data_IF_670665925428
#
_entry.id   IF_670665925428
#
_cell.length_a   1.000
_cell.length_b   1.000
_cell.length_c   1.000
_cell.angle_alpha   90.00
_cell.angle_beta   90.00
_cell.angle_gamma   90.00
#
_symmetry.space_group_name_H-M   'P 1'
#
loop_
_entity.id
_entity.type
_entity.pdbx_description
1 polymer ?
#
# COMPACT_ATOMS: atom_id res chain seq x y z
N UNK A 1 3.54 -4.90 0.87
CA UNK A 1 3.24 -5.31 -0.37
C UNK A 1 1.87 -6.47 -0.09
N UNK A 2 0.74 -6.13 -0.88
CA UNK A 2 -0.32 -6.96 -0.93
C UNK A 2 -0.27 -8.26 -2.10
N UNK A 3 -0.90 -9.15 -2.37
CA UNK A 3 -1.08 -10.20 -3.35
C UNK A 3 -2.31 -10.89 -2.52
N UNK A 4 -3.39 -10.97 -4.20
CA UNK A 4 -4.53 -11.44 -4.29
C UNK A 4 -4.34 -13.33 -5.25
N UNK A 5 -4.32 -14.15 -4.70
CA UNK A 5 -4.54 -15.15 -5.72
C UNK A 5 -6.10 -15.57 -6.22
N UNK A 6 -6.34 -15.54 -7.35
CA UNK A 6 -7.41 -16.11 -7.36
C UNK A 6 -7.87 -17.05 -8.70
N UNK A 7 -8.18 -18.25 -8.63
CA UNK A 7 -8.80 -19.43 -9.23
C UNK A 7 -9.12 -18.86 -10.87
N UNK A 8 -9.23 -18.34 -11.03
CA UNK A 8 -9.98 -17.75 -12.31
C UNK A 8 -8.10 -17.05 -13.02
N UNK A 9 -8.35 -17.64 -14.35
CA UNK A 9 -7.29 -17.11 -14.94
C UNK A 9 -7.36 -16.05 -16.02
N UNK A 10 -8.72 -15.17 -15.52
CA UNK A 10 -8.94 -13.93 -16.61
C UNK A 10 -7.87 -13.04 -16.13
N UNK A 11 -6.59 -12.06 -16.74
CA UNK A 11 -6.25 -11.07 -16.37
C UNK A 11 -6.88 -9.99 -16.18
N UNK A 12 -6.49 -9.33 -15.40
CA UNK A 12 -7.49 -8.15 -14.62
C UNK A 12 -7.17 -6.75 -16.07
N UNK A 13 -7.89 -6.21 -16.71
CA UNK A 13 -7.78 -5.13 -17.97
C UNK A 13 -8.32 -3.77 -17.31
N UNK A 14 -7.28 -2.69 -18.12
CA UNK A 14 -7.90 -1.46 -17.81
C UNK A 14 -9.20 -1.40 -18.20
N UNK A 15 -10.17 -0.74 -17.39
CA UNK A 15 -11.74 -0.05 -17.95
C UNK A 15 -11.74 1.10 -17.78
N UNK A 16 -12.41 2.16 -18.56
CA UNK A 16 -13.15 3.26 -18.40
C UNK A 16 -13.79 3.10 -17.59
N UNK A 17 -14.86 3.51 -16.31
CA UNK A 17 -15.94 3.48 -15.90
C UNK A 17 -17.10 5.14 -15.80
N UNK A 18 -17.82 5.31 -16.35
CA UNK A 18 -18.61 6.13 -16.15
C UNK A 18 -19.33 6.74 -15.67
N UNK A 19 -19.80 7.48 -15.26
CA UNK A 19 -20.10 8.18 -13.73
C UNK A 19 -20.88 7.46 -12.73
N UNK A 20 -21.90 6.88 -13.71
CA UNK A 20 -22.99 5.76 -12.80
C UNK A 20 -22.65 3.86 -12.84
N UNK A 21 -21.33 4.16 -13.40
CA UNK A 21 -21.44 2.55 -13.28
C UNK A 21 -20.06 2.40 -11.71
N UNK A 22 -20.92 1.06 -11.01
CA UNK A 22 -20.38 0.74 -9.97
C UNK A 22 -18.70 0.13 -9.91
N UNK A 23 -18.35 -0.65 -11.43
CA UNK A 23 -17.29 -1.32 -11.42
C UNK A 23 -16.35 -0.26 -12.41
N UNK A 24 -15.44 -0.73 -12.92
CA UNK A 24 -14.16 -1.17 -14.02
C UNK A 24 -13.09 -0.26 -13.15
N UNK A 25 -13.33 0.71 -12.48
CA UNK A 25 -11.86 1.89 -11.81
C UNK A 25 -11.33 0.95 -10.85
N UNK A 26 -10.85 -0.75 -11.04
CA UNK A 26 -10.15 -1.01 -10.10
C UNK A 26 -8.76 -0.51 -10.51
N UNK A 27 -8.41 -0.80 -12.20
CA UNK A 27 -7.09 -0.87 -12.12
C UNK A 27 -6.75 0.72 -11.99
N UNK A 28 -7.17 1.60 -12.39
CA UNK A 28 -6.97 2.97 -12.51
C UNK A 28 -6.72 3.19 -10.94
N UNK A 29 -7.69 2.78 -10.08
CA UNK A 29 -7.14 3.36 -8.23
C UNK A 29 -5.90 2.45 -8.03
N UNK A 30 -5.52 1.65 -8.62
CA UNK A 30 -4.07 0.47 -8.01
C UNK A 30 -3.09 1.40 -8.84
N UNK A 31 -2.86 1.78 -10.17
CA UNK A 31 -2.07 2.78 -10.96
C UNK A 31 -1.58 3.72 -9.83
N UNK A 32 -2.68 4.21 -9.64
CA UNK A 32 -2.50 6.09 -8.84
C UNK A 32 -2.42 5.35 -7.18
N UNK A 33 -2.17 4.55 -6.62
CA UNK A 33 -1.71 4.16 -5.32
C UNK A 33 -0.36 3.44 -5.34
N UNK A 34 -0.29 2.87 -6.05
CA UNK A 34 0.55 1.61 -5.55
C UNK A 34 2.00 2.66 -6.17
N UNK A 35 2.89 2.07 -5.73
CA UNK A 35 4.41 2.30 -5.72
C UNK A 35 4.80 1.50 -6.92
N UNK A 36 4.43 0.33 -7.09
CA UNK A 36 4.59 -1.16 -8.28
C UNK A 36 3.12 -1.94 -8.12
N UNK A 37 2.94 -2.36 -9.08
CA UNK A 37 1.72 -3.25 -9.11
C UNK A 37 2.32 -4.16 -10.67
N UNK A 38 1.20 -5.09 -10.63
CA UNK A 38 1.49 -6.31 -11.57
C UNK A 38 -0.09 -7.33 -11.76
N UNK A 39 0.16 -8.20 -12.45
CA UNK A 39 -0.66 -9.52 -12.29
C UNK A 39 0.39 -10.39 -13.38
N UNK A 40 -0.05 -11.68 -13.20
CA UNK A 40 0.42 -12.99 -13.50
C UNK A 40 -0.26 -14.09 -13.51
N UNK A 41 -0.33 -15.13 -14.72
CA UNK A 41 -1.16 -16.43 -14.59
C UNK A 41 0.06 -17.13 -13.37
N UNK A 42 -0.61 -17.71 -13.07
CA UNK A 42 0.16 -19.34 -12.13
C UNK A 42 -0.80 -20.53 -12.80
N UNK A 43 -0.44 -21.19 -11.95
CA UNK A 43 -0.91 -22.73 -12.84
C UNK A 43 -2.18 -22.67 -11.96
N UNK A 44 -2.96 -22.64 -11.15
CA UNK A 44 -3.89 -22.45 -10.43
C UNK A 44 -4.90 -21.27 -10.71
N UNK A 45 -4.56 -20.02 -11.77
CA UNK A 45 -5.38 -19.10 -11.96
C UNK A 45 -4.30 -17.95 -12.05
N UNK A 46 -4.46 -16.61 -11.08
CA UNK A 46 -4.20 -15.43 -11.37
C UNK A 46 -3.17 -15.60 -10.04
N UNK A 47 -2.16 -14.23 -9.91
CA UNK A 47 -2.02 -13.47 -9.21
C UNK A 47 -1.60 -12.06 -9.61
N UNK A 48 -2.28 -11.10 -8.32
CA UNK A 48 -2.09 -9.64 -8.67
C UNK A 48 -1.42 -9.04 -7.05
N UNK A 49 -0.43 -8.36 -7.54
CA UNK A 49 0.00 -7.56 -6.59
C UNK A 49 0.14 -6.58 -6.72
N UNK A 50 0.14 -5.46 -5.30
CA UNK A 50 0.92 -3.80 -5.22
C UNK A 50 1.57 -3.84 -4.39
N UNK A 51 2.73 -2.76 -4.07
CA UNK A 51 3.42 -2.50 -2.95
C UNK A 51 3.16 -1.05 -3.11
N UNK A 52 2.40 -0.50 -1.68
CA UNK A 52 1.78 0.79 -1.10
C UNK A 52 3.00 0.94 -0.07
N UNK A 53 3.35 2.09 -0.38
CA UNK A 53 3.67 2.89 0.57
C UNK A 53 3.15 2.89 2.01
N UNK A 54 3.19 2.52 2.99
CA UNK A 54 2.23 2.82 4.74
C UNK A 54 2.85 4.18 4.95
N UNK A 55 2.07 4.59 5.50
CA UNK A 55 1.89 6.12 6.34
C UNK A 55 2.68 5.56 7.33
N UNK A 56 3.51 6.19 7.95
CA UNK A 56 3.73 5.77 9.59
C UNK A 56 2.93 6.13 10.42
N UNK A 57 2.63 4.89 11.06
CA UNK A 57 1.30 5.42 11.79
C UNK A 57 2.17 5.78 13.38
N UNK A 58 1.61 6.82 13.93
CA UNK A 58 1.27 7.51 15.11
C UNK A 58 0.71 6.16 15.97
N UNK A 59 1.43 6.03 17.12
CA UNK A 59 0.75 5.10 17.62
C UNK A 59 -0.27 5.83 18.58
N UNK A 60 -1.15 5.02 18.85
CA UNK A 60 -2.55 5.66 19.49
C UNK A 60 -1.88 5.61 20.92
N UNK A 61 -2.16 5.76 22.30
CA UNK A 61 -1.67 5.92 23.41
C UNK A 61 -2.43 4.12 24.37
N UNK A 62 -3.61 3.88 23.10
CA UNK A 62 -4.20 2.49 23.68
C UNK A 62 -3.49 1.27 22.81
N UNK A 63 -3.24 1.59 21.59
CA UNK A 63 -2.17 0.91 20.77
C UNK A 63 -0.95 0.63 21.84
N UNK A 64 -0.24 1.32 22.32
CA UNK A 64 0.92 1.01 23.01
C UNK A 64 0.48 -0.76 24.10
N UNK A 65 -0.57 0.49 24.47
CA UNK A 65 -0.52 -0.93 26.13
C UNK A 65 -1.09 -1.82 25.68
N UNK A 66 -1.81 -2.28 24.24
CA UNK A 66 -2.26 -3.32 23.44
C UNK A 66 -1.58 -3.96 23.04
N UNK A 67 -0.61 -3.81 21.76
CA UNK A 67 0.07 -4.15 20.95
C UNK A 67 1.59 -3.69 20.98
N UNK A 68 2.44 -3.85 22.36
CA UNK A 68 3.74 -3.29 22.57
C UNK A 68 4.51 -3.53 21.60
N UNK A 69 4.87 -4.71 20.73
CA UNK A 69 5.73 -4.78 19.64
C UNK A 69 6.13 -4.16 18.08
N UNK A 70 4.82 -3.51 18.20
CA UNK A 70 4.24 -2.86 16.89
C UNK A 70 4.48 -1.34 17.10
N UNK A 71 4.04 -0.84 18.40
CA UNK A 71 4.54 -0.19 19.41
C UNK A 71 6.67 0.37 18.69
N UNK A 72 7.22 -0.43 19.76
CA UNK A 72 8.32 -0.34 19.58
C UNK A 72 9.26 -0.55 18.37
N UNK A 73 8.10 -1.69 16.94
CA UNK A 73 8.58 -1.41 15.43
C UNK A 73 8.76 0.11 14.78
N UNK A 74 7.51 0.95 15.95
CA UNK A 74 7.41 1.59 15.01
C UNK A 74 8.48 3.19 14.98
N UNK A 75 8.54 3.21 16.71
CA UNK A 75 9.14 3.97 17.29
C UNK A 75 10.93 3.52 16.57
N UNK A 76 11.54 2.87 16.24
CA UNK A 76 12.35 2.44 15.42
C UNK A 76 12.64 2.68 14.41
N UNK A 77 11.49 2.99 13.41
CA UNK A 77 11.32 3.25 12.54
C UNK A 77 11.73 4.77 12.46
N UNK A 78 10.94 5.61 13.39
CA UNK A 78 11.11 6.60 12.97
C UNK A 78 12.55 7.20 13.95
N UNK A 79 13.06 6.55 14.57
CA UNK A 79 14.49 7.62 15.36
C UNK A 79 15.34 7.10 13.73
N UNK A 80 14.94 7.23 12.68
CA UNK A 80 16.10 7.03 11.35
C UNK A 80 15.55 7.77 10.58
N UNK A 81 14.60 8.95 10.36
CA UNK A 81 14.57 10.03 9.39
C UNK A 81 15.61 11.37 9.74
N UNK A 82 15.35 11.94 8.55
CA UNK A 82 16.94 12.69 8.37
C UNK A 82 16.62 14.34 9.21
N UNK A 83 18.01 14.64 9.76
CA UNK A 83 18.00 15.64 10.91
C UNK A 83 17.02 16.96 9.88
N UNK A 84 16.46 17.92 10.52
CA UNK A 84 16.41 18.97 9.43
C UNK A 84 16.79 19.80 9.41
N UNK A 85 17.25 20.61 8.21
CA UNK A 85 19.10 21.62 7.79
C UNK A 85 18.34 22.32 8.66
N UNK A 86 19.22 22.59 9.66
CA UNK A 86 19.09 23.84 10.18
C UNK A 86 19.27 25.21 9.17
N UNK A 87 18.49 25.78 8.89
CA UNK A 87 18.51 27.62 8.01
C UNK A 87 19.23 28.45 9.12
N UNK A 88 20.63 28.64 8.54
CA UNK A 88 21.57 29.45 8.90
C UNK A 88 21.00 30.70 8.00
N UNK A 89 20.66 31.87 8.68
CA UNK A 89 20.29 33.23 8.51
C UNK A 89 21.31 33.72 8.51
N UNK A 90 21.81 34.19 7.43
CA UNK A 90 22.46 35.07 7.62
C UNK A 90 21.96 36.99 7.29
#
# INVERSE_FOLDING_TARGET
MVEVLDGSGVMPKQRSAGPTETSGRGLTLVEALAIRHGAGRNRRGKRVWAELELPQQPFTRRQLMTQPHRAAKALAQGLGGPQPAEFSVS
#
